data_IF_765755435791
#
_entry.id   IF_765755435791
#
_cell.length_a   1.000
_cell.length_b   1.000
_cell.length_c   1.000
_cell.angle_alpha   90.00
_cell.angle_beta   90.00
_cell.angle_gamma   90.00
#
_symmetry.space_group_name_H-M   'P 1'
#
loop_
_entity.id
_entity.type
_entity.pdbx_description
1 polymer ?
#
# COMPACT_ATOMS: atom_id res chain seq x y z
N UNK A 1 3.90 -3.89 -12.53
CA UNK A 1 3.16 -3.97 -11.55
C UNK A 1 2.75 -5.65 -11.69
N UNK A 2 2.59 -5.94 -12.98
CA UNK A 2 2.52 -7.53 -13.54
C UNK A 2 3.52 -8.77 -12.90
N UNK A 3 4.75 -8.30 -13.49
CA UNK A 3 5.55 -9.65 -12.65
C UNK A 3 6.08 -9.43 -11.58
N UNK A 4 5.65 -8.53 -10.52
CA UNK A 4 5.67 -8.76 -9.32
C UNK A 4 4.44 -9.15 -8.62
N UNK A 5 3.38 -9.52 -8.91
CA UNK A 5 2.51 -9.71 -8.39
C UNK A 5 2.45 -11.12 -8.36
N UNK A 6 2.81 -12.52 -8.42
CA UNK A 6 3.25 -13.98 -8.14
C UNK A 6 4.20 -13.57 -6.89
N UNK A 7 5.87 -13.16 -7.46
CA UNK A 7 6.43 -13.20 -5.92
C UNK A 7 6.15 -12.48 -4.47
N UNK A 8 5.50 -11.66 -4.61
CA UNK A 8 4.47 -11.38 -3.30
C UNK A 8 3.99 -12.25 -2.74
N UNK A 9 2.81 -12.62 -4.03
CA UNK A 9 1.96 -13.83 -2.85
C UNK A 9 2.35 -15.20 -2.33
N UNK A 10 3.79 -15.43 -3.30
CA UNK A 10 4.94 -16.32 -2.82
C UNK A 10 5.41 -15.95 -1.61
N UNK A 11 6.10 -14.61 -1.42
CA UNK A 11 6.80 -14.34 -0.31
C UNK A 11 6.14 -14.35 1.12
N UNK A 12 4.74 -13.99 1.13
CA UNK A 12 3.55 -13.91 1.89
C UNK A 12 3.45 -15.52 2.44
N UNK A 13 3.08 -15.87 1.72
CA UNK A 13 3.15 -17.57 1.69
C UNK A 13 3.75 -18.41 2.22
N UNK A 14 5.13 -17.75 1.85
CA UNK A 14 6.28 -18.37 2.52
C UNK A 14 6.61 -18.05 4.08
N UNK A 15 6.63 -16.63 4.17
CA UNK A 15 6.32 -16.17 5.54
C UNK A 15 5.59 -16.85 6.49
N UNK A 16 4.49 -16.66 5.77
CA UNK A 16 3.48 -17.55 7.03
C UNK A 16 3.75 -18.83 7.06
N UNK A 17 4.12 -19.64 6.10
CA UNK A 17 4.55 -21.23 6.38
C UNK A 17 5.70 -20.85 7.53
N UNK A 18 6.47 -20.35 7.59
CA UNK A 18 7.70 -20.31 7.91
C UNK A 18 7.60 -20.06 9.58
N UNK A 19 6.31 -18.87 9.64
CA UNK A 19 5.99 -18.65 11.27
C UNK A 19 5.19 -19.64 11.86
N UNK A 20 4.53 -20.23 10.82
CA UNK A 20 3.23 -21.56 11.70
C UNK A 20 4.77 -22.55 12.21
N UNK A 21 5.44 -23.06 11.28
CA UNK A 21 6.39 -24.04 11.36
C UNK A 21 7.17 -23.53 12.60
N UNK A 22 7.32 -22.05 13.25
CA UNK A 22 7.82 -21.76 14.13
C UNK A 22 6.94 -21.22 15.78
N UNK A 23 5.67 -21.67 14.98
CA UNK A 23 4.70 -21.97 16.75
C UNK A 23 5.10 -20.63 16.84
N UNK A 24 4.90 -19.33 15.81
CA UNK A 24 4.60 -17.57 16.34
C UNK A 24 3.08 -17.35 16.30
N UNK A 25 2.70 -17.53 17.58
CA UNK A 25 1.10 -16.92 17.88
C UNK A 25 0.43 -16.08 17.58
N UNK A 26 -0.97 -16.25 16.85
CA UNK A 26 -1.63 -15.31 15.97
C UNK A 26 -2.57 -14.45 17.17
N UNK A 27 -2.26 -14.12 18.22
CA UNK A 27 -2.64 -13.33 18.87
C UNK A 27 -2.46 -11.78 19.18
N UNK A 28 -3.57 -11.35 18.88
CA UNK A 28 -3.36 -9.96 19.23
C UNK A 28 -2.40 -9.13 19.89
N UNK A 29 -1.94 -9.83 21.00
CA UNK A 29 -1.54 -9.09 22.50
C UNK A 29 0.20 -9.06 21.43
N UNK A 30 0.80 -9.89 20.40
CA UNK A 30 1.65 -10.30 19.80
C UNK A 30 1.75 -9.57 18.60
N UNK A 31 0.97 -9.52 18.04
CA UNK A 31 0.64 -8.86 16.32
C UNK A 31 1.54 -8.04 16.22
N UNK A 32 2.13 -6.93 16.67
CA UNK A 32 3.53 -6.55 16.50
C UNK A 32 4.70 -7.24 15.93
N UNK A 33 4.46 -8.61 16.36
CA UNK A 33 5.92 -9.27 16.46
C UNK A 33 5.82 -10.34 15.20
N UNK A 34 5.07 -10.38 15.48
CA UNK A 34 3.96 -11.31 14.13
C UNK A 34 4.45 -10.67 12.87
N UNK A 35 4.08 -9.30 12.76
CA UNK A 35 4.50 -8.23 12.02
C UNK A 35 5.48 -7.88 11.22
N UNK A 36 6.92 -8.05 12.43
CA UNK A 36 7.84 -7.45 12.30
C UNK A 36 8.59 -9.15 11.93
N UNK A 37 8.13 -10.21 12.08
CA UNK A 37 8.36 -11.54 11.44
C UNK A 37 8.17 -11.39 9.27
N UNK A 38 6.61 -11.24 9.36
CA UNK A 38 6.44 -11.33 8.00
C UNK A 38 6.98 -10.32 7.22
N UNK A 39 7.91 -9.22 7.96
CA UNK A 39 8.69 -8.43 7.26
C UNK A 39 9.76 -8.54 6.50
N UNK A 40 10.69 -9.37 7.52
CA UNK A 40 11.75 -10.26 7.93
C UNK A 40 11.57 -11.28 6.57
N UNK A 41 10.63 -12.38 6.39
CA UNK A 41 10.36 -13.14 6.05
C UNK A 41 10.70 -12.78 4.63
N UNK A 42 9.32 -11.82 4.08
CA UNK A 42 9.11 -11.42 2.67
C UNK A 42 9.89 -10.83 2.36
N UNK A 43 11.13 -10.18 2.87
CA UNK A 43 12.06 -9.46 2.52
C UNK A 43 13.41 -10.09 1.95
N UNK A 44 13.49 -11.53 3.26
CA UNK A 44 14.26 -12.76 2.45
C UNK A 44 14.53 -13.15 1.35
N UNK A 45 12.44 -13.48 1.15
CA UNK A 45 11.98 -14.11 -0.09
C UNK A 45 12.68 -13.34 -1.14
N UNK A 46 12.02 -11.93 -0.82
CA UNK A 46 12.26 -11.35 -2.25
C UNK A 46 13.56 -11.00 -2.55
N UNK A 47 14.28 -10.84 -1.68
CA UNK A 47 15.96 -10.81 -2.28
C UNK A 47 16.58 -11.93 -2.82
N UNK A 48 15.80 -13.14 -2.47
CA UNK A 48 16.52 -14.33 -2.87
C UNK A 48 15.96 -14.64 -4.47
N UNK A 49 15.09 -14.06 -4.49
CA UNK A 49 14.12 -14.10 -5.86
C UNK A 49 14.18 -12.96 -6.40
N UNK A 50 14.44 -12.89 -7.92
CA UNK A 50 14.94 -12.34 -9.16
C UNK A 50 13.14 -11.46 -9.12
N UNK A 51 12.76 -10.17 -9.07
CA UNK A 51 11.79 -9.52 -9.54
C UNK A 51 12.11 -8.45 -10.57
N UNK A 52 11.59 -9.18 -11.81
CA UNK A 52 11.62 -8.61 -12.92
C UNK A 52 11.49 -6.74 -12.70
N UNK A 53 12.87 -6.24 -13.30
CA UNK A 53 12.73 -4.55 -13.21
C UNK A 53 12.19 -4.03 -11.80
N UNK A 54 11.66 -4.72 -10.98
CA UNK A 54 12.22 -3.91 -9.40
C UNK A 54 13.34 -3.96 -8.34
N UNK A 55 13.69 -3.67 -7.66
CA UNK A 55 14.67 -3.17 -6.66
C UNK A 55 14.04 -3.09 -5.55
N UNK A 56 14.82 -3.92 -4.45
CA UNK A 56 14.53 -3.80 -3.28
C UNK A 56 14.82 -2.30 -2.72
N UNK A 57 14.80 -2.09 -1.76
CA UNK A 57 15.43 -0.67 -0.76
C UNK A 57 16.30 -1.11 0.50
N UNK A 58 17.33 -2.17 0.30
CA UNK A 58 17.97 -2.69 1.63
C UNK A 58 18.67 -1.89 2.74
N UNK A 59 18.95 -0.48 2.12
CA UNK A 59 19.18 0.36 3.02
C UNK A 59 18.04 0.96 4.27
N UNK A 60 16.64 0.78 3.90
CA UNK A 60 15.38 1.19 4.47
C UNK A 60 15.09 -0.03 5.19
N UNK A 61 15.65 -1.13 4.70
CA UNK A 61 15.20 -2.03 5.53
C UNK A 61 16.04 -2.25 6.63
N UNK A 62 17.17 -2.35 6.47
CA UNK A 62 17.93 -2.41 7.77
C UNK A 62 17.49 -1.57 8.87
N UNK A 63 17.10 -0.90 8.66
CA UNK A 63 16.68 1.03 9.24
C UNK A 63 15.75 0.74 10.14
N UNK A 64 14.68 0.05 9.46
CA UNK A 64 13.42 -0.22 10.70
C UNK A 64 12.21 -1.82 9.85
N UNK A 65 12.76 -2.26 8.85
CA UNK A 65 11.77 -3.52 8.55
C UNK A 65 11.03 -2.77 7.50
N UNK A 66 11.33 -1.81 6.97
CA UNK A 66 10.60 -1.42 5.44
C UNK A 66 10.99 -2.21 4.43
N UNK A 67 9.48 -2.56 4.02
CA UNK A 67 10.57 -3.45 2.22
C UNK A 67 9.23 -2.19 1.81
N UNK A 68 10.25 -1.91 0.57
CA UNK A 68 9.99 -0.71 -0.41
C UNK A 68 10.69 -0.89 -2.10
N UNK A 69 9.70 -1.16 -3.00
CA UNK A 69 10.05 -1.69 -4.16
C UNK A 69 10.41 -0.41 -5.18
N UNK A 70 11.43 -0.20 -5.77
CA UNK A 70 11.58 0.42 -7.12
C UNK A 70 11.41 -0.21 -8.45
N UNK A 71 10.29 0.37 -9.30
CA UNK A 71 10.45 -0.06 -10.39
C UNK A 71 11.71 0.69 -11.23
N UNK A 72 12.18 0.20 -12.23
CA UNK A 72 13.26 0.26 -13.21
C UNK A 72 13.23 1.64 -13.64
N UNK A 73 12.25 1.90 -14.25
CA UNK A 73 11.99 3.51 -14.56
C UNK A 73 11.66 4.54 -13.53
N UNK A 74 11.87 3.86 -12.00
CA UNK A 74 11.59 5.04 -11.11
C UNK A 74 10.15 6.07 -11.29
N UNK A 75 8.88 5.52 -12.32
CA UNK A 75 7.94 5.83 -12.13
C UNK A 75 7.23 5.48 -11.16
N UNK A 76 7.36 3.79 -10.32
CA UNK A 76 6.54 3.38 -9.26
C UNK A 76 7.28 3.02 -8.09
N UNK A 77 6.88 3.47 -7.49
CA UNK A 77 7.38 2.81 -5.88
C UNK A 77 6.01 1.69 -5.12
N UNK A 78 6.60 0.70 -4.27
CA UNK A 78 5.42 0.20 -3.99
C UNK A 78 5.94 0.49 -2.28
N UNK A 79 5.79 0.43 -0.97
CA UNK A 79 6.02 0.02 0.55
C UNK A 79 4.81 -1.11 0.54
N UNK A 80 5.24 -1.74 0.92
CA UNK A 80 4.65 -3.05 2.13
C UNK A 80 4.04 -2.57 3.10
N UNK A 81 2.95 -2.44 3.90
CA UNK A 81 2.18 -2.25 4.87
C UNK A 81 1.31 -3.70 5.39
N UNK A 82 1.21 -3.88 6.81
CA UNK A 82 0.07 -4.54 7.22
C UNK A 82 -1.16 -3.46 7.65
N UNK A 83 -2.26 -4.27 7.09
CA UNK A 83 -3.38 -3.67 6.93
C UNK A 83 -3.41 -3.37 8.41
N UNK A 84 -4.14 -1.48 8.89
CA UNK A 84 -4.37 -1.02 9.97
C UNK A 84 -5.96 -1.03 10.60
N UNK A 85 -6.24 -1.13 11.63
CA UNK A 85 -7.29 -1.12 12.67
C UNK A 85 -8.22 0.57 12.35
N UNK A 86 -7.85 1.18 11.28
CA UNK A 86 -8.38 2.20 11.04
C UNK A 86 -9.82 2.43 9.78
N UNK A 87 -10.46 3.29 9.65
CA UNK A 87 -11.09 3.47 8.35
C UNK A 87 -10.56 3.72 7.08
N UNK A 88 -10.87 2.99 5.95
CA UNK A 88 -10.21 2.14 5.14
C UNK A 88 -9.15 1.05 5.28
N UNK A 89 -8.75 0.52 6.15
CA UNK A 89 -7.70 -0.12 6.40
C UNK A 89 -6.29 0.22 6.13
N UNK A 90 -6.36 1.92 5.36
CA UNK A 90 -4.90 2.21 5.30
C UNK A 90 -4.42 3.11 6.61
N UNK A 91 -3.42 2.55 6.97
CA UNK A 91 -2.01 2.78 8.17
C UNK A 91 -2.14 4.42 7.88
N UNK A 92 -2.33 4.94 8.28
CA UNK A 92 -1.59 6.75 8.62
C UNK A 92 -0.53 6.64 8.28
N UNK A 93 -0.10 8.28 7.72
CA UNK A 93 1.65 8.49 7.98
C UNK A 93 1.81 8.74 9.15
N UNK A 94 1.32 9.15 10.24
CA UNK A 94 1.81 10.33 11.30
C UNK A 94 2.57 11.43 11.11
N UNK A 95 3.79 11.37 12.10
CA UNK A 95 3.81 12.78 11.76
C UNK A 95 4.96 12.69 11.24
N UNK A 96 6.11 12.11 10.76
CA UNK A 96 7.13 11.82 10.00
C UNK A 96 7.02 12.13 8.87
N UNK A 97 8.28 13.45 8.24
CA UNK A 97 7.67 14.25 6.95
C UNK A 97 8.03 13.60 5.89
N UNK A 98 8.81 12.17 5.89
CA UNK A 98 9.28 11.38 4.51
C UNK A 98 8.30 10.88 4.34
N UNK A 99 7.70 10.37 5.05
CA UNK A 99 6.53 9.51 4.83
C UNK A 99 5.21 9.86 4.66
N UNK A 100 4.84 11.39 5.44
CA UNK A 100 3.99 11.89 4.71
C UNK A 100 4.07 12.05 3.39
N UNK A 101 5.26 13.16 2.77
CA UNK A 101 5.45 13.08 1.31
C UNK A 101 5.07 11.74 0.54
N UNK A 102 5.72 10.64 0.78
CA UNK A 102 5.26 9.53 0.10
C UNK A 102 3.40 9.00 0.09
N UNK A 103 2.47 9.65 0.92
CA UNK A 103 1.28 9.04 1.41
C UNK A 103 0.65 10.67 0.19
N UNK A 104 1.59 11.44 0.05
CA UNK A 104 1.04 12.48 -1.24
C UNK A 104 1.27 12.66 -2.57
N UNK A 105 0.84 11.70 -3.12
CA UNK A 105 0.18 11.26 -4.76
C UNK A 105 -0.40 12.64 -5.31
N UNK A 106 -0.48 13.04 -6.39
CA UNK A 106 -1.31 14.15 -7.25
C UNK A 106 -1.99 12.94 -7.84
N UNK A 107 -3.52 13.31 -7.71
CA UNK A 107 -4.83 12.65 -7.83
C UNK A 107 -5.02 12.84 -8.88
N UNK A 108 -5.40 11.17 -9.42
CA UNK A 108 -6.05 10.70 -10.86
C UNK A 108 -6.54 11.60 -11.50
N UNK A 109 -7.38 12.36 -11.09
CA UNK A 109 -7.88 13.28 -11.59
C UNK A 109 -7.57 14.44 -12.49
N UNK A 110 -6.31 14.96 -11.57
CA UNK A 110 -6.05 15.73 -11.70
C UNK A 110 -4.45 15.51 -13.20
N UNK A 111 -4.27 14.65 -13.29
CA UNK A 111 -3.23 13.68 -14.48
C UNK A 111 -3.88 14.07 -15.85
N UNK A 112 -3.30 14.93 -16.86
CA UNK A 112 -3.30 15.48 -17.85
C UNK A 112 -4.28 14.30 -19.26
N UNK A 113 -5.18 14.09 -18.89
CA UNK A 113 -5.58 13.39 -19.86
C UNK A 113 -5.17 12.98 -21.69
N UNK A 114 -4.39 13.82 -21.42
CA UNK A 114 -4.18 13.92 -23.07
C UNK A 114 -2.84 14.30 -23.30
N UNK A 115 -1.56 14.18 -22.31
CA UNK A 115 -0.43 14.07 -22.22
C UNK A 115 0.46 13.36 -21.09
N UNK A 116 1.24 12.26 -21.10
CA UNK A 116 1.99 11.78 -20.37
C UNK A 116 2.81 12.69 -19.73
N UNK A 117 2.69 12.71 -18.44
CA UNK A 117 3.46 13.16 -17.69
C UNK A 117 4.29 12.63 -17.20
N UNK A 118 5.26 12.85 -17.73
CA UNK A 118 6.51 11.97 -18.04
C UNK A 118 7.72 12.22 -16.94
N UNK A 119 6.89 12.98 -15.91
CA UNK A 119 7.76 12.62 -14.53
C UNK A 119 7.14 11.92 -13.31
N UNK A 120 5.53 11.54 -13.72
CA UNK A 120 4.87 11.44 -12.59
C UNK A 120 5.17 9.95 -11.67
N UNK A 121 5.98 10.07 -10.89
CA UNK A 121 6.13 9.03 -9.91
C UNK A 121 4.84 8.42 -9.04
N UNK A 122 4.61 7.61 -8.80
CA UNK A 122 3.39 6.76 -8.32
C UNK A 122 3.56 6.11 -6.77
N UNK A 123 3.31 6.02 -5.83
CA UNK A 123 3.65 5.75 -4.82
C UNK A 123 2.27 5.07 -4.30
N UNK A 124 2.66 3.81 -4.48
CA UNK A 124 1.44 2.81 -4.16
C UNK A 124 2.01 1.79 -2.35
N UNK A 125 1.01 1.88 -1.83
CA UNK A 125 0.70 1.02 -0.59
C UNK A 125 0.27 -0.42 -1.11
N UNK A 126 0.77 -1.46 -0.99
CA UNK A 126 0.26 -2.71 -0.71
C UNK A 126 0.41 -3.25 0.66
N UNK A 127 -0.76 -3.32 1.32
CA UNK A 127 -1.45 -3.75 2.80
C UNK A 127 -1.86 -5.24 2.14
N UNK A 128 -1.47 -5.71 3.64
CA UNK A 128 -1.31 -7.36 3.58
C UNK A 128 -2.56 -7.35 4.63
N UNK A 129 -3.23 -8.50 5.16
CA UNK A 129 -4.15 -8.87 6.35
C UNK A 129 -3.84 -10.30 5.80
N UNK A 130 -4.14 -11.41 7.12
CA UNK A 130 -4.24 -12.38 7.44
C UNK A 130 -5.31 -12.78 7.84
N UNK A 131 -6.37 -13.15 7.12
CA UNK A 131 -7.74 -13.67 6.56
C UNK A 131 -7.42 -15.13 6.27
N UNK A 132 -8.29 -15.49 7.95
CA UNK A 132 -8.46 -17.36 7.84
C UNK A 132 -6.92 -17.98 7.66
N UNK A 133 -7.38 -18.79 6.87
CA UNK A 133 -5.96 -19.64 5.76
C UNK A 133 -5.34 -19.05 4.91
N UNK A 134 -5.75 -17.69 4.22
CA UNK A 134 -4.59 -16.94 3.45
C UNK A 134 -4.26 -15.50 3.81
N UNK A 135 -3.20 -15.08 3.24
CA UNK A 135 -2.88 -14.06 2.85
C UNK A 135 -3.52 -13.13 2.49
N UNK A 136 -4.55 -12.03 2.56
CA UNK A 136 -4.80 -10.84 1.55
C UNK A 136 -3.48 -10.07 1.32
N UNK A 137 -3.72 -9.44 0.06
CA UNK A 137 -2.66 -8.40 -0.84
C UNK A 137 -3.99 -7.38 -1.11
N UNK A 138 -3.67 -6.13 -1.07
CA UNK A 138 -4.35 -4.92 -1.34
C UNK A 138 -3.50 -3.08 -1.52
N UNK A 139 -3.77 -3.36 -2.87
CA UNK A 139 -2.71 -1.88 -3.68
C UNK A 139 -4.12 -1.09 -3.45
N UNK A 140 -3.20 -0.05 -2.49
CA UNK A 140 -4.25 1.23 -2.51
C UNK A 140 -2.75 3.00 -2.97
N UNK A 141 -2.97 3.78 -3.26
CA UNK A 141 -2.93 4.67 -3.93
C UNK A 141 -3.08 5.99 -2.76
N UNK A 142 -2.50 6.50 -2.03
CA UNK A 142 -2.89 7.71 -1.01
C UNK A 142 -2.72 8.96 -1.80
N UNK A 143 -3.67 10.16 -0.98
CA UNK A 143 -3.30 11.11 -1.86
C UNK A 143 -3.26 12.13 -0.45
N UNK A 144 -3.03 11.67 0.35
CA UNK A 144 -3.14 12.78 1.67
C UNK A 144 -2.67 11.50 2.52
N UNK A 145 -1.79 12.37 3.92
CA UNK A 145 -1.50 11.40 5.32
C UNK A 145 -2.15 10.65 5.76
N UNK A 146 -3.46 11.15 5.91
CA UNK A 146 -4.93 10.56 6.65
C UNK A 146 -4.48 10.79 8.32
N UNK A 147 -5.56 10.55 8.86
CA UNK A 147 -5.73 10.70 10.32
C UNK A 147 -6.38 9.46 10.84
N UNK A 148 -5.89 9.22 12.36
CA UNK A 148 -6.78 8.07 12.77
C UNK A 148 -8.59 8.20 12.34
N UNK A 149 -8.90 8.82 12.94
CA UNK A 149 -10.42 9.12 13.09
C UNK A 149 -10.93 9.11 11.32
N UNK A 150 -10.40 9.88 10.67
CA UNK A 150 -11.03 9.82 8.98
C UNK A 150 -10.29 8.92 8.27
N UNK A 151 -9.70 8.32 8.44
CA UNK A 151 -8.65 7.51 7.20
C UNK A 151 -7.78 7.73 7.00
N UNK A 152 -7.46 7.90 5.57
CA UNK A 152 -6.17 7.84 4.73
C UNK A 152 -6.99 8.21 3.32
N UNK A 153 -7.03 9.36 2.95
CA UNK A 153 -7.64 9.46 1.77
C UNK A 153 -6.53 8.88 0.69
N UNK A 154 -7.63 8.17 -0.63
CA UNK A 154 -7.21 6.95 -1.40
C UNK A 154 -7.98 7.28 -2.62
N UNK A 155 -7.03 7.56 -3.75
CA UNK A 155 -7.84 7.63 -5.05
C UNK A 155 -7.89 6.10 -6.01
N UNK A 156 -7.27 5.44 -5.55
CA UNK A 156 -7.27 3.82 -5.58
C UNK A 156 -7.38 2.55 -4.70
N UNK A 157 -8.29 1.99 -4.89
CA UNK A 157 -8.28 0.23 -3.87
C UNK A 157 -8.31 -0.46 -4.99
N UNK A 158 -7.86 -1.41 -5.02
CA UNK A 158 -7.82 -2.85 -5.72
C UNK A 158 -7.18 -4.13 -4.89
N UNK A 159 -7.78 -5.35 -4.61
CA UNK A 159 -7.25 -5.93 -4.24
C UNK A 159 -6.20 -6.81 -5.34
N UNK A 160 -5.75 -7.53 -4.89
CA UNK A 160 -4.36 -7.41 -5.76
C UNK A 160 -4.44 -9.50 -6.19
N UNK A 161 -4.47 -9.55 -7.05
CA UNK A 161 -5.09 -10.96 -7.65
C UNK A 161 -3.84 -11.99 -7.28
N UNK A 162 -3.96 -13.33 -7.05
CA UNK A 162 -2.60 -14.03 -7.02
C UNK A 162 -1.99 -14.48 -8.12
N UNK A 163 -2.18 -14.81 -9.30
CA UNK A 163 -1.84 -14.51 -10.72
C UNK A 163 -1.54 -13.19 -11.26
N UNK A 164 -0.37 -13.49 -12.23
CA UNK A 164 -0.42 -12.55 -13.02
C UNK A 164 -1.36 -12.38 -13.99
N UNK A 165 -1.77 -13.53 -14.41
CA UNK A 165 -2.85 -13.89 -15.80
C UNK A 165 -3.84 -12.99 -15.36
N UNK A 166 -4.92 -12.96 -13.76
CA UNK A 166 -5.54 -12.39 -13.34
C UNK A 166 -5.33 -10.94 -13.16
N UNK A 167 -4.35 -10.64 -12.55
CA UNK A 167 -4.04 -9.25 -12.72
C UNK A 167 -4.09 -8.26 -14.12
N UNK A 168 -3.67 -9.34 -14.84
CA UNK A 168 -4.14 -8.63 -16.39
C UNK A 168 -4.88 -8.51 -17.30
N UNK A 169 -5.93 -9.51 -16.14
CA UNK A 169 -7.60 -9.49 -16.80
C UNK A 169 -8.46 -8.31 -16.05
N UNK A 170 -7.54 -7.70 -15.11
CA UNK A 170 -8.34 -7.07 -14.45
C UNK A 170 -9.28 -5.87 -15.12
N UNK A 171 -9.83 -4.95 -15.12
CA UNK A 171 -10.34 -3.83 -15.72
C UNK A 171 -10.89 -2.94 -14.93
N UNK A 172 -11.01 -1.41 -15.04
CA UNK A 172 -11.69 -0.17 -14.77
C UNK A 172 -13.06 -0.91 -15.20
N UNK A 173 -13.75 -0.69 -14.47
CA UNK A 173 -15.97 -0.61 -14.56
C UNK A 173 -15.87 0.61 -13.92
N UNK A 174 -16.21 1.62 -15.02
CA UNK A 174 -17.06 2.94 -14.29
C UNK A 174 -18.47 2.34 -14.09
N UNK A 175 -18.63 2.75 -12.87
CA UNK A 175 -20.14 2.10 -12.49
C UNK A 175 -20.89 3.54 -12.67
N UNK A 176 -21.86 3.42 -13.44
CA UNK A 176 -22.45 5.16 -13.75
C UNK A 176 -23.17 5.43 -12.07
N UNK A 177 -23.13 6.74 -12.32
CA UNK A 177 -23.48 7.39 -10.88
C UNK A 177 -24.91 6.86 -10.07
N UNK A 178 -24.81 6.53 -9.77
CA UNK A 178 -25.84 6.37 -8.03
C UNK A 178 -25.36 4.99 -7.00
N UNK A 179 -24.05 5.39 -7.05
CA UNK A 179 -23.49 5.00 -5.70
C UNK A 179 -23.70 6.55 -5.10
N UNK A 180 -24.89 6.37 -4.12
CA UNK A 180 -25.21 7.73 -2.98
C UNK A 180 -23.95 8.03 -2.12
N UNK A 181 -23.78 9.40 -2.99
CA UNK A 181 -22.69 10.36 -2.01
C UNK A 181 -22.40 10.05 -0.97
N UNK A 182 -21.48 8.98 -0.24
CA UNK A 182 -21.34 9.20 1.25
C UNK A 182 -20.24 10.44 1.03
N UNK A 183 -20.77 11.43 0.85
CA UNK A 183 -20.20 12.92 1.11
C UNK A 183 -19.22 12.72 1.95
N UNK A 184 -17.65 12.53 1.72
CA UNK A 184 -16.87 12.79 3.04
C UNK A 184 -17.01 14.84 2.91
N UNK A 185 -17.55 15.01 3.64
CA UNK A 185 -17.64 16.79 4.13
C UNK A 185 -16.09 17.14 4.31
N UNK A 186 -15.92 17.89 2.98
CA UNK A 186 -14.74 18.92 3.61
C UNK A 186 -15.49 19.52 4.08
N UNK A 187 -15.45 20.03 5.32
CA UNK A 187 -15.48 21.04 6.22
C UNK A 187 -14.01 22.27 5.70
N UNK A 188 -14.06 23.28 5.12
CA UNK A 188 -13.51 24.39 4.45
C UNK A 188 -13.98 24.94 5.97
N UNK A 189 -12.99 25.16 6.94
CA UNK A 189 -13.01 26.01 7.79
C UNK A 189 -12.62 26.96 7.38
N UNK A 190 -13.05 27.92 6.66
CA UNK A 190 -13.03 29.06 6.70
C UNK A 190 -12.49 29.83 7.70
N UNK A 191 -11.79 30.17 8.35
CA UNK A 191 -11.52 31.35 8.88
C UNK A 191 -11.07 32.99 8.35
N UNK A 192 -12.30 33.75 7.93
CA UNK A 192 -12.28 35.02 6.93
C UNK A 192 -12.09 35.89 8.06
N UNK A 193 -10.78 36.67 8.07
CA UNK A 193 -9.91 37.76 8.79
C UNK A 193 -11.13 39.00 9.15
N UNK A 194 -10.62 40.04 10.14
CA UNK A 194 -11.30 41.42 10.37
C UNK A 194 -10.09 41.61 11.46
N UNK A 195 -9.49 43.03 11.04
CA UNK A 195 -8.72 43.24 11.68
C UNK A 195 -9.64 44.45 13.15
N UNK A 196 -8.45 44.96 13.96
CA UNK A 196 -8.35 46.41 14.51
C UNK A 196 -7.24 46.33 15.23
#
# INVERSE_FOLDING_TARGET
MSPLVEPLHDAFGHARHRLEVLGITTGDDKRWLRTAHYRSEVFDYLSAHAVDSWSIDWKRHSQNGAIHLIHSGSDLAIRLLREAPTPGGVPCAGSNTRRRAYYRNRPCAQLALWGASKNLSHNLLTLWDECDAEVSLRVVRPIGPGSSHRGVPIDLSADLPRTQTDFEAMRFEVLDEDLDETTVSYDEEDGSGGSA
#
